data_IF_321525791103
#
_entry.id   IF_321525791103
#
_cell.length_a   1.000
_cell.length_b   1.000
_cell.length_c   1.000
_cell.angle_alpha   90.00
_cell.angle_beta   90.00
_cell.angle_gamma   90.00
#
_symmetry.space_group_name_H-M   'P 1'
#
loop_
_entity.id
_entity.type
_entity.pdbx_description
1 polymer ?
#
# COMPACT_ATOMS: atom_id res chain seq x y z
N UNK A 1 23.42 -28.84 -8.49
CA UNK A 1 23.95 -29.31 -9.91
C UNK A 1 25.18 -28.01 -9.80
N UNK A 2 26.16 -28.13 -9.14
CA UNK A 2 26.88 -26.80 -8.93
C UNK A 2 27.53 -26.76 -10.62
N UNK A 3 26.66 -25.72 -11.67
CA UNK A 3 27.65 -25.48 -12.93
C UNK A 3 27.94 -24.20 -12.92
N UNK A 4 27.81 -23.06 -11.35
CA UNK A 4 28.51 -22.04 -11.37
C UNK A 4 29.24 -21.83 -10.13
N UNK A 5 30.58 -21.26 -10.02
CA UNK A 5 31.24 -20.55 -8.73
C UNK A 5 30.12 -19.95 -7.51
N UNK A 6 30.58 -20.38 -6.55
CA UNK A 6 29.59 -20.27 -5.79
C UNK A 6 29.31 -18.78 -5.26
N UNK A 7 30.17 -17.78 -5.73
CA UNK A 7 29.49 -16.16 -5.48
C UNK A 7 28.56 -16.32 -6.70
N UNK A 8 28.66 -16.46 -7.75
CA UNK A 8 27.26 -16.36 -9.03
C UNK A 8 25.98 -17.38 -8.32
N UNK A 9 25.99 -18.46 -7.67
CA UNK A 9 24.76 -19.12 -7.16
C UNK A 9 24.52 -18.33 -5.87
N UNK A 10 25.17 -18.06 -5.12
CA UNK A 10 24.58 -16.67 -3.96
C UNK A 10 23.96 -15.65 -4.59
N UNK A 11 24.13 -15.39 -5.56
CA UNK A 11 23.60 -13.89 -6.42
C UNK A 11 22.52 -14.73 -6.92
N UNK A 12 22.29 -15.43 -7.72
CA UNK A 12 21.36 -15.94 -8.16
C UNK A 12 20.33 -16.40 -6.82
N UNK A 13 20.84 -16.94 -6.35
CA UNK A 13 19.69 -17.42 -5.18
C UNK A 13 18.81 -16.17 -4.41
N UNK A 14 19.58 -14.80 -4.57
CA UNK A 14 19.02 -13.70 -3.44
C UNK A 14 18.05 -13.36 -4.84
N UNK A 15 18.57 -13.35 -6.33
CA UNK A 15 17.25 -12.60 -6.91
C UNK A 15 16.24 -13.52 -7.55
N UNK A 16 16.40 -14.73 -6.99
CA UNK A 16 15.33 -15.93 -6.93
C UNK A 16 14.15 -15.41 -5.57
N UNK A 17 14.64 -15.05 -4.72
CA UNK A 17 14.19 -14.36 -3.36
C UNK A 17 12.79 -13.68 -3.84
N UNK A 18 13.52 -12.57 -4.57
CA UNK A 18 12.02 -11.71 -4.76
C UNK A 18 10.89 -12.17 -5.27
N UNK A 19 9.81 -11.36 -5.29
CA UNK A 19 8.49 -11.42 -5.29
C UNK A 19 8.40 -11.83 -6.56
N UNK A 20 7.90 -12.69 -7.46
CA UNK A 20 8.16 -12.74 -9.05
C UNK A 20 9.05 -13.08 -9.94
N UNK A 21 10.15 -13.35 -9.25
CA UNK A 21 11.56 -13.80 -10.27
C UNK A 21 11.92 -15.15 -10.07
N UNK A 22 11.32 -15.65 -10.57
CA UNK A 22 11.54 -17.45 -11.28
C UNK A 22 13.28 -17.60 -11.55
N UNK A 23 13.59 -18.62 -11.53
CA UNK A 23 14.96 -19.13 -11.41
C UNK A 23 15.55 -18.58 -12.72
N UNK A 24 14.70 -18.99 -13.68
CA UNK A 24 15.60 -18.36 -15.21
C UNK A 24 15.83 -16.88 -15.11
N UNK A 25 14.99 -15.79 -15.09
CA UNK A 25 14.78 -14.44 -14.60
C UNK A 25 16.51 -14.17 -13.28
N UNK A 26 16.20 -14.63 -12.31
CA UNK A 26 17.10 -14.86 -11.37
C UNK A 26 18.52 -14.55 -11.99
N UNK A 27 18.75 -15.94 -12.71
CA UNK A 27 19.98 -16.09 -13.61
C UNK A 27 20.40 -15.07 -14.19
N UNK A 28 19.56 -14.54 -15.07
CA UNK A 28 19.71 -13.35 -16.11
C UNK A 28 20.02 -12.37 -15.46
N UNK A 29 19.73 -11.66 -14.22
CA UNK A 29 19.83 -10.84 -13.36
C UNK A 29 21.40 -10.96 -12.85
N UNK A 30 21.82 -11.96 -12.62
CA UNK A 30 22.86 -12.36 -11.66
C UNK A 30 23.74 -12.16 -12.66
N UNK A 31 23.99 -12.61 -13.60
CA UNK A 31 24.53 -12.35 -15.18
C UNK A 31 24.43 -10.62 -15.53
N UNK A 32 23.69 -10.06 -15.42
CA UNK A 32 24.12 -9.14 -15.97
C UNK A 32 24.71 -8.30 -15.02
N UNK A 33 24.49 -8.21 -13.53
CA UNK A 33 25.03 -7.50 -12.52
C UNK A 33 26.80 -7.77 -12.70
N UNK A 34 26.94 -9.26 -12.83
CA UNK A 34 28.50 -9.47 -13.54
C UNK A 34 28.82 -8.86 -14.46
N UNK A 35 27.99 -7.98 -15.45
CA UNK A 35 28.52 -7.80 -16.44
C UNK A 35 29.10 -6.04 -16.03
N UNK A 36 28.18 -5.99 -15.19
CA UNK A 36 28.43 -4.25 -14.66
C UNK A 36 29.47 -3.85 -14.52
N UNK A 37 30.10 -2.39 -14.80
CA UNK A 37 31.29 -1.68 -14.04
C UNK A 37 31.60 -2.13 -12.43
N UNK A 38 32.49 -2.21 -12.01
CA UNK A 38 32.45 -2.38 -10.31
C UNK A 38 31.62 -1.71 -9.58
N UNK A 39 32.12 0.20 -10.45
CA UNK A 39 31.36 1.25 -9.28
C UNK A 39 29.56 1.08 -9.59
N UNK A 40 28.68 0.38 -11.02
CA UNK A 40 28.09 0.29 -11.02
C UNK A 40 27.11 -0.42 -10.42
N UNK A 41 27.95 -1.88 -10.34
CA UNK A 41 27.21 -2.63 -9.08
C UNK A 41 27.44 -2.40 -7.70
N UNK A 42 28.70 -1.30 -7.80
CA UNK A 42 28.96 -0.71 -6.00
C UNK A 42 27.32 0.04 -5.98
N UNK A 43 26.99 1.38 -6.92
CA UNK A 43 25.88 1.92 -6.89
C UNK A 43 24.58 0.99 -6.78
N UNK A 44 24.32 0.01 -7.19
CA UNK A 44 23.45 -0.73 -7.08
C UNK A 44 22.98 -1.43 -5.31
N UNK A 45 24.40 -2.17 -5.56
CA UNK A 45 24.12 -2.64 -3.93
C UNK A 45 23.90 -1.68 -2.80
N UNK A 46 24.86 -0.52 -2.78
CA UNK A 46 24.50 0.68 -1.62
C UNK A 46 23.34 1.41 -1.95
N UNK A 47 22.69 1.59 -3.08
CA UNK A 47 21.15 2.00 -3.18
C UNK A 47 20.18 0.86 -2.37
N UNK A 48 20.08 -0.47 -2.43
CA UNK A 48 19.69 -1.56 -1.52
C UNK A 48 19.53 -1.11 -0.06
N UNK A 49 21.27 -1.02 0.39
CA UNK A 49 21.61 -0.60 2.23
C UNK A 49 20.90 0.74 2.21
N UNK A 50 21.05 1.77 1.76
CA UNK A 50 20.78 3.10 1.53
C UNK A 50 19.28 2.90 1.96
N UNK A 51 18.14 2.73 1.21
CA UNK A 51 16.97 2.52 1.36
C UNK A 51 16.33 1.66 2.30
N UNK A 52 17.08 0.92 2.58
CA UNK A 52 16.56 0.05 3.76
C UNK A 52 17.30 0.49 5.34
N UNK A 53 18.24 1.15 5.42
CA UNK A 53 18.64 2.05 6.71
C UNK A 53 17.67 3.29 6.49
N UNK A 54 17.11 4.22 5.22
CA UNK A 54 16.98 5.69 5.32
C UNK A 54 15.60 5.78 5.15
N UNK A 55 14.63 4.38 4.89
CA UNK A 55 13.35 4.72 4.57
C UNK A 55 12.59 4.01 6.08
N UNK A 56 11.82 5.01 6.48
CA UNK A 56 11.11 5.05 7.93
C UNK A 56 9.58 4.89 7.67
N UNK A 57 8.94 5.35 8.73
CA UNK A 57 7.24 5.18 8.57
C UNK A 57 7.37 6.57 9.31
N UNK A 58 6.29 7.45 8.38
CA UNK A 58 5.95 8.42 9.01
C UNK A 58 5.58 8.18 10.36
N UNK A 59 5.64 8.98 11.73
CA UNK A 59 4.87 8.58 12.72
C UNK A 59 3.32 9.23 13.05
N UNK A 60 2.75 10.01 11.47
CA UNK A 60 1.63 10.51 11.68
C UNK A 60 0.73 9.47 10.50
N UNK A 61 1.40 9.11 9.67
CA UNK A 61 0.28 8.69 8.52
C UNK A 61 1.02 6.89 8.04
N UNK A 62 2.14 7.00 8.70
CA UNK A 62 2.31 5.54 8.37
C UNK A 62 3.20 5.07 7.56
N UNK A 63 2.99 6.01 6.55
CA UNK A 63 3.70 6.03 4.86
C UNK A 63 5.45 6.27 5.32
N UNK A 64 5.93 5.96 4.14
CA UNK A 64 7.05 5.93 3.56
C UNK A 64 7.49 7.42 3.74
N UNK A 65 8.91 7.47 4.77
CA UNK A 65 9.61 8.53 4.52
C UNK A 65 11.43 8.61 5.08
N UNK A 66 12.02 9.71 4.32
CA UNK A 66 13.46 9.25 5.12
C UNK A 66 14.01 10.15 5.94
N UNK A 67 12.78 10.00 7.11
CA UNK A 67 12.81 10.69 8.49
C UNK A 67 11.97 12.04 8.72
N UNK A 68 11.39 11.86 9.76
CA UNK A 68 10.52 12.75 10.41
C UNK A 68 8.82 12.06 9.50
N UNK A 69 7.93 13.58 9.19
CA UNK A 69 7.08 13.58 8.86
C UNK A 69 6.97 13.55 7.05
N UNK A 70 6.39 13.00 6.44
CA UNK A 70 6.59 13.01 5.28
C UNK A 70 5.56 13.57 4.46
N UNK A 71 5.88 14.03 3.05
CA UNK A 71 5.73 15.32 2.25
C UNK A 71 4.20 15.58 2.60
N UNK A 72 3.32 14.80 2.61
CA UNK A 72 1.89 15.02 2.57
C UNK A 72 1.40 15.83 4.19
N UNK A 73 1.89 15.05 5.07
CA UNK A 73 2.06 15.20 6.68
C UNK A 73 2.37 16.52 6.98
N UNK A 74 3.69 16.92 6.41
CA UNK A 74 4.30 18.18 6.47
C UNK A 74 3.47 19.12 5.58
N UNK A 75 2.67 19.09 4.52
CA UNK A 75 1.98 19.91 3.95
C UNK A 75 0.86 20.69 4.55
N UNK A 76 0.83 22.35 4.10
CA UNK A 76 -0.22 23.32 5.41
C UNK A 76 -1.19 23.14 4.40
N UNK A 77 -1.62 22.94 2.94
CA UNK A 77 -2.05 22.48 2.18
C UNK A 77 -3.28 22.00 2.03
N UNK A 78 -2.89 20.65 2.97
CA UNK A 78 -3.50 19.10 3.02
C UNK A 78 -5.02 19.28 3.59
N UNK A 79 -6.28 19.28 3.84
CA UNK A 79 -7.40 18.98 4.51
C UNK A 79 -6.74 17.95 5.44
N UNK A 80 -6.70 18.23 6.69
CA UNK A 80 -6.52 17.73 7.81
C UNK A 80 -7.94 16.99 8.63
N UNK A 81 -9.62 17.07 7.77
CA UNK A 81 -10.53 16.62 8.52
C UNK A 81 -10.98 15.74 7.43
N UNK A 82 -10.43 14.81 6.20
CA UNK A 82 -10.58 13.98 5.91
C UNK A 82 -8.91 13.10 6.07
N UNK A 83 -9.59 11.81 6.26
CA UNK A 83 -8.19 10.90 6.13
C UNK A 83 -8.75 9.34 5.39
N UNK A 84 -7.86 8.93 4.22
CA UNK A 84 -8.10 8.14 3.21
C UNK A 84 -6.92 6.71 4.12
N UNK A 85 -7.70 6.12 3.98
CA UNK A 85 -6.60 4.79 4.99
C UNK A 85 -6.63 3.81 3.54
N UNK A 86 -5.16 3.37 3.22
CA UNK A 86 -4.89 2.03 2.98
C UNK A 86 -4.11 0.99 3.12
N UNK A 87 -4.33 0.04 2.91
CA UNK A 87 -3.59 -1.33 2.79
C UNK A 87 -1.74 -1.02 2.99
N UNK A 88 -1.30 -0.15 1.83
CA UNK A 88 -0.20 -0.22 1.53
C UNK A 88 0.37 1.11 0.92
N UNK A 89 1.64 1.56 1.38
CA UNK A 89 2.20 2.87 1.31
C UNK A 89 2.30 3.21 -1.01
N UNK A 90 2.46 1.84 -1.65
CA UNK A 90 1.41 1.67 -3.02
C UNK A 90 0.36 2.98 -3.42
N UNK A 91 -0.42 2.13 -2.50
CA UNK A 91 -2.18 2.73 -2.78
C UNK A 91 -1.72 4.22 -2.59
N UNK A 92 -0.89 5.11 -1.70
CA UNK A 92 -1.15 6.29 -1.41
C UNK A 92 -0.66 6.98 -2.58
N UNK A 93 0.73 6.37 -3.18
CA UNK A 93 1.34 6.60 -4.58
C UNK A 93 0.24 6.76 -5.73
N UNK A 94 -1.32 5.51 -6.00
CA UNK A 94 -1.61 5.56 -6.76
C UNK A 94 -2.70 6.67 -6.47
N UNK A 95 -3.11 7.09 -5.86
CA UNK A 95 -4.17 7.53 -5.22
C UNK A 95 -3.44 9.75 -5.71
N UNK A 96 -2.53 9.50 -5.49
CA UNK A 96 -1.84 11.05 -5.90
C UNK A 96 -1.35 11.10 -6.88
N UNK A 97 -1.27 9.94 -7.78
CA UNK A 97 -1.14 10.28 -9.36
C UNK A 97 -2.35 11.06 -10.06
N UNK A 98 -3.32 10.78 -9.05
CA UNK A 98 -4.78 11.34 -9.53
C UNK A 98 -4.63 12.62 -9.72
N UNK A 99 -4.09 13.31 -8.81
CA UNK A 99 -4.27 14.69 -8.13
C UNK A 99 -5.56 15.51 -7.95
N UNK A 100 -6.42 13.99 -7.48
CA UNK A 100 -8.13 14.42 -6.70
C UNK A 100 -7.97 14.79 -5.69
N UNK A 101 -7.53 14.24 -4.88
CA UNK A 101 -7.23 13.91 -3.39
C UNK A 101 -6.48 14.99 -2.26
N UNK A 102 -6.95 15.48 -1.84
CA UNK A 102 -6.04 16.62 -1.18
C UNK A 102 -6.39 15.96 0.58
N UNK A 103 -6.57 15.89 1.16
CA UNK A 103 -6.89 15.18 2.53
C UNK A 103 -5.66 14.45 3.17
N UNK A 104 -5.36 13.92 4.33
CA UNK A 104 -3.99 12.81 4.32
C UNK A 104 -4.47 11.63 4.58
N UNK A 105 -3.60 10.79 4.57
CA UNK A 105 -3.27 9.48 4.57
C UNK A 105 -3.51 8.58 6.08
N UNK A 106 -3.70 7.10 6.11
CA UNK A 106 -2.89 6.73 6.82
C UNK A 106 -2.87 5.23 6.35
N UNK A 107 -1.66 4.59 6.59
CA UNK A 107 -1.41 3.21 5.81
C UNK A 107 -1.37 2.20 6.85
N UNK A 108 -2.08 1.46 6.87
CA UNK A 108 -2.30 0.17 7.75
C UNK A 108 -0.93 -0.56 7.54
N UNK A 109 -0.49 -1.04 6.16
CA UNK A 109 0.70 -2.08 6.19
C UNK A 109 0.45 -3.93 6.36
N UNK A 110 -0.95 -3.95 5.31
CA UNK A 110 -1.44 -4.76 5.26
C UNK A 110 -3.29 -4.94 5.80
N UNK A 111 -3.70 -5.86 5.47
CA UNK A 111 -4.96 -5.70 5.78
C UNK A 111 -5.07 -7.14 7.12
N UNK A 112 -6.37 -7.29 7.99
CA UNK A 112 -6.57 -8.74 8.10
C UNK A 112 -6.70 -9.58 7.50
N UNK A 113 -5.93 -10.88 7.87
CA UNK A 113 -5.66 -12.00 6.85
C UNK A 113 -5.45 -13.26 8.25
N UNK A 114 -6.32 -13.89 8.49
CA UNK A 114 -6.49 -14.83 9.23
C UNK A 114 -6.08 -16.36 8.64
N UNK A 115 -6.10 -16.46 7.33
CA UNK A 115 -4.93 -16.99 6.45
C UNK A 115 -3.65 -17.10 6.57
N UNK A 116 -3.52 -15.57 6.47
CA UNK A 116 -1.88 -15.53 6.67
C UNK A 116 -1.29 -15.11 7.91
N UNK A 117 -2.01 -15.26 8.78
CA UNK A 117 -2.08 -14.65 10.32
C UNK A 117 -1.61 -13.68 10.74
N UNK A 118 -2.43 -12.78 9.83
CA UNK A 118 -1.94 -11.08 10.23
C UNK A 118 -3.13 -10.79 11.02
N UNK A 119 -3.17 -10.62 12.05
CA UNK A 119 -4.30 -10.23 13.05
C UNK A 119 -4.34 -8.51 12.87
N UNK A 120 -5.12 -7.43 14.24
CA UNK A 120 -5.38 -6.28 14.20
C UNK A 120 -4.47 -5.47 14.48
N UNK A 121 -3.40 -6.23 15.67
CA UNK A 121 -2.22 -5.59 16.07
C UNK A 121 -1.21 -5.47 15.63
N UNK A 122 -1.18 -6.44 14.59
CA UNK A 122 0.06 -6.20 13.84
C UNK A 122 0.10 -5.73 12.40
N UNK A 123 -1.37 -4.42 12.39
CA UNK A 123 -1.32 -3.41 11.41
C UNK A 123 -1.69 -1.86 12.69
N UNK A 124 -0.91 -0.90 11.59
CA UNK A 124 -1.13 0.34 12.21
C UNK A 124 -2.76 0.74 12.44
N UNK A 125 -3.55 -0.24 12.98
CA UNK A 125 -4.99 0.24 13.18
C UNK A 125 -5.01 1.34 14.43
N UNK A 126 -4.29 0.95 15.34
CA UNK A 126 -4.57 1.72 17.06
C UNK A 126 -3.88 2.68 16.71
N UNK A 127 -3.05 3.58 16.27
CA UNK A 127 -2.62 4.76 16.06
C UNK A 127 -3.37 5.35 14.96
N UNK A 128 -4.09 4.87 13.98
CA UNK A 128 -5.46 5.36 13.56
C UNK A 128 -6.63 5.70 14.41
N UNK A 129 -7.08 4.82 15.14
CA UNK A 129 -7.73 5.29 16.22
C UNK A 129 -7.74 6.74 17.44
N UNK A 130 -6.24 6.20 17.56
CA UNK A 130 -5.72 7.56 18.17
C UNK A 130 -5.73 8.99 18.14
N UNK A 131 -5.16 8.93 16.71
CA UNK A 131 -6.04 9.90 15.63
C UNK A 131 -6.95 10.64 15.64
N UNK A 132 -7.90 9.57 15.44
CA UNK A 132 -9.10 10.39 15.05
C UNK A 132 -9.77 10.96 16.56
N UNK A 133 -9.24 9.84 17.57
CA UNK A 133 -9.69 10.19 18.79
C UNK A 133 -9.55 11.78 19.47
N UNK A 134 -8.12 11.98 18.64
CA UNK A 134 -7.52 13.41 18.94
C UNK A 134 -8.54 14.73 18.76
N UNK A 135 -9.66 14.50 17.63
CA UNK A 135 -10.49 15.28 17.19
C UNK A 135 -10.09 15.80 16.06
N UNK A 136 -10.90 16.57 15.13
CA UNK A 136 -10.79 17.14 14.07
C UNK A 136 -10.68 16.81 12.75
N UNK A 137 -10.66 15.37 12.82
CA UNK A 137 -11.21 14.36 11.74
C UNK A 137 -13.30 13.98 11.44
N UNK A 138 -13.50 15.02 10.34
CA UNK A 138 -15.08 14.75 10.10
C UNK A 138 -15.04 13.17 8.78
N UNK A 139 -13.42 13.26 8.34
CA UNK A 139 -14.24 11.69 7.77
C UNK A 139 -13.05 11.07 7.32
N UNK A 140 -13.77 9.66 7.06
CA UNK A 140 -12.49 8.63 7.15
C UNK A 140 -13.22 7.70 6.04
N UNK A 141 -11.95 7.62 4.70
CA UNK A 141 -12.37 7.33 3.73
C UNK A 141 -11.72 5.71 3.76
N UNK A 142 -12.51 4.38 3.64
CA UNK A 142 -11.82 3.37 3.52
C UNK A 142 -11.61 3.05 1.86
N UNK A 143 -9.95 3.23 1.56
CA UNK A 143 -9.50 2.51 0.52
C UNK A 143 -8.48 1.17 0.77
N UNK A 144 -8.76 0.33 1.32
CA UNK A 144 -8.29 -1.12 1.87
C UNK A 144 -9.10 -1.52 0.03
N UNK A 145 -8.58 -3.05 -0.45
CA UNK A 145 -8.98 -3.26 -1.76
C UNK A 145 -10.33 -3.60 -1.75
N UNK A 146 -11.03 -4.11 -2.69
CA UNK A 146 -12.43 -4.49 -2.45
C UNK A 146 -12.17 -6.50 -2.48
N UNK A 147 -11.53 -6.97 -1.86
CA UNK A 147 -11.44 -7.61 -2.01
C UNK A 147 -12.02 -8.63 -0.20
N UNK A 148 -12.00 -10.16 0.30
CA UNK A 148 -12.79 -10.30 1.45
C UNK A 148 -12.15 -9.86 2.83
N UNK A 149 -10.22 -9.97 2.51
CA UNK A 149 -9.96 -9.09 3.59
C UNK A 149 -9.91 -8.01 3.55
N UNK A 150 -9.60 -7.31 2.62
CA UNK A 150 -10.27 -5.58 2.71
C UNK A 150 -11.19 -4.99 2.80
N UNK A 151 -12.09 -5.90 2.60
CA UNK A 151 -13.84 -5.61 3.28
C UNK A 151 -13.77 -5.31 4.86
N UNK A 152 -13.54 -7.14 4.61
CA UNK A 152 -13.53 -7.62 7.20
C UNK A 152 -12.28 -6.40 7.09
N UNK A 153 -11.35 -5.77 6.59
CA UNK A 153 -11.06 -4.81 7.83
C UNK A 153 -11.42 -3.28 7.52
N UNK A 154 -12.01 -2.84 6.67
CA UNK A 154 -13.02 -2.07 6.79
C UNK A 154 -13.79 -1.95 7.43
N UNK A 155 -15.09 -2.86 7.99
CA UNK A 155 -16.06 -3.09 8.84
C UNK A 155 -15.11 -3.15 10.12
N UNK A 156 -14.09 -3.68 10.17
CA UNK A 156 -13.38 -3.99 11.60
C UNK A 156 -13.38 -2.36 12.27
N UNK A 157 -12.70 -1.34 11.20
CA UNK A 157 -12.22 -0.29 11.37
C UNK A 157 -13.63 0.32 11.76
N UNK A 158 -14.52 0.76 10.55
CA UNK A 158 -15.69 1.20 11.07
C UNK A 158 -16.22 1.00 12.19
N UNK A 159 -16.21 -0.20 13.16
CA UNK A 159 -16.67 -0.38 14.02
C UNK A 159 -16.27 0.08 15.38
N UNK A 160 -14.57 0.14 15.39
CA UNK A 160 -13.91 0.98 16.39
C UNK A 160 -14.01 2.35 16.54
N UNK A 161 -14.08 2.83 15.18
CA UNK A 161 -14.84 4.22 14.78
C UNK A 161 -15.95 5.04 15.43
N UNK A 162 -17.25 3.70 15.66
CA UNK A 162 -18.57 4.20 15.90
C UNK A 162 -18.98 5.18 17.33
N UNK A 163 -17.63 5.21 18.44
CA UNK A 163 -17.98 5.82 18.95
C UNK A 163 -17.46 7.35 19.06
N UNK A 164 -16.85 7.43 17.89
CA UNK A 164 -16.41 8.82 17.46
C UNK A 164 -17.14 9.22 16.11
N UNK A 165 -17.71 10.88 16.43
CA UNK A 165 -18.54 11.66 15.86
C UNK A 165 -17.89 11.71 14.11
N UNK A 166 -17.13 10.70 13.65
CA UNK A 166 -17.09 10.66 12.34
C UNK A 166 -17.31 9.84 11.25
N UNK A 167 -17.64 10.49 10.22
CA UNK A 167 -18.28 9.61 8.51
C UNK A 167 -17.16 8.86 8.14
N UNK A 168 -17.41 7.72 8.31
CA UNK A 168 -17.13 6.83 7.75
C UNK A 168 -17.42 5.98 6.21
N UNK A 169 -16.83 6.37 5.16
CA UNK A 169 -17.21 5.98 3.95
C UNK A 169 -16.22 5.01 3.51
N UNK A 170 -16.57 4.40 2.25
CA UNK A 170 -15.69 3.63 1.49
C UNK A 170 -15.78 4.25 -0.08
N UNK A 171 -14.61 3.78 -1.05
CA UNK A 171 -14.29 4.13 -2.28
C UNK A 171 -15.33 3.39 -2.99
N UNK A 172 -16.23 4.23 -3.86
CA UNK A 172 -16.91 3.61 -4.94
C UNK A 172 -16.74 2.26 -5.70
N UNK A 173 -17.47 1.27 -5.80
CA UNK A 173 -17.34 0.30 -6.90
C UNK A 173 -18.47 0.56 -8.15
N UNK A 174 -17.75 0.15 -9.32
CA UNK A 174 -18.33 0.59 -10.50
C UNK A 174 -17.02 0.00 -11.60
N UNK A 175 -18.36 0.18 -12.75
CA UNK A 175 -17.34 -0.16 -14.29
C UNK A 175 -16.17 0.96 -14.29
N UNK A 176 -15.42 0.38 -14.53
CA UNK A 176 -14.37 1.84 -14.76
C UNK A 176 -14.23 2.19 -16.37
N UNK A 177 -13.76 3.44 -16.11
CA UNK A 177 -14.24 4.42 -16.94
C UNK A 177 -13.58 4.07 -18.45
N UNK A 178 -14.35 3.61 -19.22
CA UNK A 178 -13.93 3.46 -20.75
C UNK A 178 -14.30 1.70 -20.95
N UNK A 179 -14.20 1.01 -19.75
CA UNK A 179 -14.62 -0.41 -19.79
C UNK A 179 -16.10 -0.26 -20.52
N UNK A 180 -16.47 -1.50 -20.88
CA UNK A 180 -17.79 -1.82 -21.69
C UNK A 180 -18.49 -3.12 -20.56
N UNK A 181 -19.60 -2.66 -20.62
CA UNK A 181 -20.72 -3.70 -19.45
C UNK A 181 -20.37 -5.21 -20.13
N UNK A 182 -20.07 -5.72 -21.13
CA UNK A 182 -19.99 -7.02 -21.80
C UNK A 182 -19.03 -7.71 -21.30
N UNK A 183 -17.75 -7.19 -20.82
CA UNK A 183 -17.00 -7.65 -20.05
C UNK A 183 -16.72 -7.45 -18.46
N UNK A 184 -17.29 -6.97 -18.08
CA UNK A 184 -17.79 -7.04 -16.76
C UNK A 184 -17.69 -8.09 -16.23
N UNK A 185 -17.23 -8.67 -14.81
CA UNK A 185 -17.68 -9.90 -14.00
C UNK A 185 -19.05 -9.37 -13.48
N UNK A 186 -19.93 -10.56 -13.48
CA UNK A 186 -21.32 -10.46 -12.34
C UNK A 186 -20.96 -9.86 -11.09
N UNK A 187 -20.12 -10.18 -10.40
CA UNK A 187 -19.84 -8.96 -8.94
C UNK A 187 -19.49 -8.27 -9.31
N UNK A 188 -19.18 -7.51 -10.02
CA UNK A 188 -18.66 -5.89 -10.92
C UNK A 188 -20.04 -5.27 -10.51
N UNK A 189 -20.32 -5.94 -11.89
CA UNK A 189 -21.83 -5.10 -12.44
C UNK A 189 -22.87 -5.40 -11.29
N UNK A 190 -23.10 -6.51 -10.30
CA UNK A 190 -24.04 -6.15 -9.07
C UNK A 190 -23.26 -5.27 -8.11
N UNK A 191 -21.81 -4.93 -7.80
CA UNK A 191 -21.78 -4.22 -6.90
C UNK A 191 -22.06 -2.33 -7.36
N UNK A 192 -21.96 -2.00 -9.05
CA UNK A 192 -22.53 -1.73 -9.68
C UNK A 192 -23.42 -0.46 -9.61
N UNK A 193 -24.65 -1.93 -9.70
CA UNK A 193 -25.87 -1.80 -9.74
C UNK A 193 -26.47 -1.34 -8.10
N UNK A 194 -25.99 -1.93 -7.14
CA UNK A 194 -25.90 -1.17 -5.72
C UNK A 194 -25.57 -0.16 -5.14
N UNK A 195 -24.46 0.71 -5.88
CA UNK A 195 -23.77 1.54 -5.90
C UNK A 195 -24.64 3.05 -6.71
N UNK A 196 -25.56 2.59 -7.59
CA UNK A 196 -25.85 3.55 -8.97
C UNK A 196 -26.53 4.47 -8.00
N UNK A 197 -26.23 5.99 -8.56
CA UNK A 197 -26.24 7.05 -8.21
C UNK A 197 -27.84 7.36 -9.36
N UNK A 198 -28.51 8.75 -8.93
CA UNK A 198 -29.41 9.55 -9.50
C UNK A 198 -28.37 10.64 -9.98
N UNK A 199 -28.84 10.88 -11.93
CA UNK A 199 -27.90 11.87 -12.64
C UNK A 199 -28.82 13.26 -12.63
#
# INVERSE_FOLDING_TARGET
MEFFPAPLEKLVEQFARLPGIGGKSAQRLAFYVLGLPEEEAKEFANAILDAKHSVTCCPVCQNFTAGGLCPICSSPKRDGSTICVVADPRDVAAIERSREYNGHYHVLHGVISPMNHVGPDDLSIKSRVERVAKGGVQEVIMATNPDTEGEATAMYIARLLKPFDVRVTRLAYGIPVGGHLEFADDATLMRALEGRRDI
#
